data_IF_161669369411
#
_entry.id   IF_161669369411
#
_cell.length_a   1.000
_cell.length_b   1.000
_cell.length_c   1.000
_cell.angle_alpha   90.00
_cell.angle_beta   90.00
_cell.angle_gamma   90.00
#
_symmetry.space_group_name_H-M   'P 1'
#
loop_
_entity.id
_entity.type
_entity.pdbx_description
1 polymer ?
#
# COMPACT_ATOMS: atom_id res chain seq x y z
N UNK A 1 -11.29 -15.58 -19.70
CA UNK A 1 -11.15 -14.43 -19.43
C UNK A 1 -9.88 -14.57 -18.23
N UNK A 2 -8.93 -13.35 -17.91
CA UNK A 2 -7.47 -13.90 -16.93
C UNK A 2 -8.42 -13.48 -15.52
N UNK A 3 -7.51 -14.99 -14.88
CA UNK A 3 -7.53 -15.19 -14.09
C UNK A 3 -7.22 -14.16 -12.68
N UNK A 4 -8.21 -13.71 -11.64
CA UNK A 4 -7.89 -12.18 -10.46
C UNK A 4 -7.64 -13.38 -9.61
N UNK A 5 -6.42 -12.80 -8.77
CA UNK A 5 -6.29 -13.18 -7.47
C UNK A 5 -6.66 -12.09 -6.21
N UNK A 6 -7.82 -12.28 -5.76
CA UNK A 6 -8.68 -12.04 -5.12
C UNK A 6 -8.47 -12.13 -3.77
N UNK A 7 -8.09 -13.07 -3.29
CA UNK A 7 -7.38 -13.62 -1.88
C UNK A 7 -6.37 -14.63 -1.74
N UNK A 8 -5.54 -14.86 -0.43
CA UNK A 8 -4.83 -15.84 -0.66
C UNK A 8 -5.11 -16.64 0.64
N UNK A 9 -4.61 -17.89 0.82
CA UNK A 9 -4.54 -18.72 2.26
C UNK A 9 -3.57 -19.73 2.34
N UNK A 10 -2.24 -19.04 2.33
CA UNK A 10 -1.03 -19.52 2.72
C UNK A 10 -0.86 -19.80 4.11
N UNK A 11 -0.46 -20.91 4.36
CA UNK A 11 0.48 -21.35 5.52
C UNK A 11 2.01 -21.31 5.12
N UNK A 12 2.41 -20.52 6.00
CA UNK A 12 3.80 -20.25 6.37
C UNK A 12 4.70 -20.72 7.56
N UNK A 13 5.41 -21.85 7.26
CA UNK A 13 6.63 -22.48 9.05
C UNK A 13 6.47 -20.73 9.68
N UNK A 14 6.54 -20.65 10.68
CA UNK A 14 6.43 -19.67 12.18
C UNK A 14 5.98 -18.35 11.44
N UNK A 15 4.39 -18.89 10.82
CA UNK A 15 3.34 -17.58 10.79
C UNK A 15 2.60 -17.42 12.01
N UNK A 16 2.59 -16.30 12.63
CA UNK A 16 1.84 -16.03 13.85
C UNK A 16 0.56 -14.79 13.71
N UNK A 17 0.32 -14.38 12.44
CA UNK A 17 -0.51 -13.91 11.86
C UNK A 17 -1.46 -13.85 10.60
N UNK A 18 -2.51 -13.13 10.28
CA UNK A 18 -2.70 -13.25 8.57
C UNK A 18 -3.91 -11.66 9.07
N UNK A 19 -3.54 -10.95 7.91
CA UNK A 19 -4.35 -9.62 7.84
C UNK A 19 -4.52 -10.01 6.64
N UNK A 20 -6.10 -9.42 6.34
CA UNK A 20 -6.76 -9.16 4.69
C UNK A 20 -7.50 -8.76 4.60
N UNK A 21 -6.21 -7.01 4.29
CA UNK A 21 -6.52 -6.20 3.91
C UNK A 21 -7.78 -5.31 2.91
N UNK A 22 -7.67 -4.46 2.44
CA UNK A 22 -8.95 -3.94 1.13
C UNK A 22 -8.17 -4.25 0.01
N UNK A 23 -6.93 -4.74 0.01
CA UNK A 23 -6.36 -4.70 -1.77
C UNK A 23 -4.96 -5.52 -0.93
N UNK A 24 -4.55 -5.95 0.03
CA UNK A 24 -3.25 -7.19 0.37
C UNK A 24 -4.08 -7.43 1.41
N UNK A 25 -2.72 -8.49 1.38
CA UNK A 25 -2.66 -9.56 2.25
C UNK A 25 -1.55 -10.17 2.60
N UNK A 26 -1.56 -9.75 4.02
CA UNK A 26 -0.49 -9.63 4.69
C UNK A 26 -0.01 -10.56 6.10
N UNK A 27 0.82 -11.77 5.83
CA UNK A 27 1.40 -12.51 6.72
C UNK A 27 2.58 -12.22 7.72
N UNK A 28 2.86 -12.77 9.01
CA UNK A 28 3.44 -12.14 9.92
C UNK A 28 3.80 -13.33 10.21
N UNK A 29 5.85 -13.25 10.08
CA UNK A 29 6.34 -14.78 10.19
C UNK A 29 6.96 -14.52 11.66
N UNK A 30 6.73 -14.83 12.51
CA UNK A 30 7.68 -14.69 13.83
C UNK A 30 7.65 -13.30 14.17
N UNK A 31 8.32 -12.66 14.99
CA UNK A 31 8.31 -11.38 15.12
C UNK A 31 8.85 -10.69 14.08
N UNK A 32 9.53 -10.45 13.56
CA UNK A 32 10.33 -9.77 12.37
C UNK A 32 9.81 -9.89 10.74
N UNK A 33 9.27 -10.39 10.24
CA UNK A 33 9.10 -10.62 9.21
C UNK A 33 7.52 -10.31 8.83
N UNK A 34 7.19 -9.86 7.22
CA UNK A 34 6.13 -9.66 6.83
C UNK A 34 6.34 -10.25 5.40
N UNK A 35 5.50 -11.07 5.05
CA UNK A 35 4.94 -11.52 3.46
C UNK A 35 3.60 -10.61 3.30
N UNK A 36 3.85 -9.95 2.57
CA UNK A 36 2.71 -9.01 1.60
C UNK A 36 2.62 -9.29 0.46
N UNK A 37 1.34 -9.39 0.10
CA UNK A 37 0.66 -10.37 -1.23
C UNK A 37 -0.11 -9.14 -1.84
N UNK A 38 0.01 -8.48 -2.69
CA UNK A 38 -0.66 -7.54 -3.41
C UNK A 38 -1.85 -8.18 -4.47
N UNK A 39 -2.87 -8.22 -4.27
CA UNK A 39 -4.00 -8.58 -5.03
C UNK A 39 -4.96 -7.86 -6.29
N UNK A 40 -5.67 -8.40 -6.92
CA UNK A 40 -6.53 -7.83 -7.99
C UNK A 40 -7.81 -7.12 -7.03
N UNK A 41 -7.64 -6.80 -5.85
CA UNK A 41 -8.57 -6.53 -5.38
C UNK A 41 -8.52 -4.53 -5.57
N UNK A 42 -9.47 -4.10 -5.44
CA UNK A 42 -9.54 -2.96 -5.66
C UNK A 42 -10.82 -2.49 -4.84
N UNK A 43 -10.99 -1.26 -4.43
CA UNK A 43 -11.31 -0.30 -3.49
C UNK A 43 -11.89 1.06 -4.21
N UNK A 44 -13.05 1.63 -4.03
CA UNK A 44 -13.45 2.82 -3.66
C UNK A 44 -14.33 3.09 -2.90
N UNK A 45 -14.05 4.18 -2.97
CA UNK A 45 -14.93 5.10 -1.29
C UNK A 45 -15.25 4.06 0.15
N UNK A 46 -13.94 3.63 -0.12
CA UNK A 46 -13.75 2.57 1.01
C UNK A 46 -14.76 1.02 0.77
N UNK A 47 -15.43 0.71 -0.38
CA UNK A 47 -15.93 -0.38 -0.53
C UNK A 47 -15.03 -1.39 -1.45
N UNK A 48 -14.68 -2.45 -1.30
CA UNK A 48 -13.77 -3.53 -2.05
C UNK A 48 -15.09 -3.82 -3.11
N UNK A 49 -14.86 -3.48 -4.62
CA UNK A 49 -15.80 -3.88 -5.77
C UNK A 49 -15.12 -5.58 -5.41
N UNK A 50 -16.80 -6.37 -6.22
CA UNK A 50 -16.76 -7.84 -6.42
C UNK A 50 -15.80 -8.11 -7.17
N UNK A 51 -15.46 -7.74 -7.85
CA UNK A 51 -14.57 -7.95 -9.40
C UNK A 51 -13.13 -7.52 -9.47
N UNK A 52 -11.72 -8.15 -9.26
CA UNK A 52 -10.79 -7.76 -9.07
C UNK A 52 -10.49 -7.51 -10.81
N UNK A 53 -9.00 -6.43 -10.37
CA UNK A 53 -8.72 -5.98 -12.12
C UNK A 53 -7.38 -6.95 -12.34
N UNK A 54 -7.40 -7.83 -13.68
CA UNK A 54 -6.60 -8.75 -13.96
C UNK A 54 -5.33 -8.24 -13.69
N UNK A 55 -4.00 -8.48 -13.17
CA UNK A 55 -2.59 -8.21 -12.81
C UNK A 55 -2.41 -6.59 -11.86
N UNK A 56 -3.45 -5.97 -11.70
CA UNK A 56 -3.20 -5.03 -10.93
C UNK A 56 -2.44 -5.24 -9.51
N UNK A 57 -2.25 -6.35 -9.01
CA UNK A 57 -1.53 -6.51 -7.99
C UNK A 57 -0.10 -6.44 -8.65
N UNK A 58 0.15 -7.33 -9.71
CA UNK A 58 1.66 -7.61 -10.04
C UNK A 58 2.23 -6.55 -10.57
N UNK A 59 1.08 -5.53 -11.09
CA UNK A 59 2.18 -4.18 -11.51
C UNK A 59 2.12 -3.18 -10.67
N UNK A 60 1.15 -2.91 -9.05
CA UNK A 60 1.57 -2.68 -8.44
C UNK A 60 3.01 -2.77 -7.09
N UNK A 61 2.53 -3.80 -7.12
CA UNK A 61 3.75 -4.27 -6.36
C UNK A 61 4.97 -4.13 -7.13
N UNK A 62 5.21 -4.56 -8.14
CA UNK A 62 6.62 -4.53 -8.79
C UNK A 62 6.86 -3.05 -9.27
N UNK A 63 6.62 -1.71 -9.27
CA UNK A 63 6.34 -0.58 -9.45
C UNK A 63 6.67 -0.10 -7.54
N UNK A 64 5.94 -0.59 -6.65
CA UNK A 64 6.41 -0.35 -5.37
C UNK A 64 8.02 -0.67 -4.68
N UNK A 65 7.98 -2.25 -5.60
CA UNK A 65 9.48 -2.54 -5.28
C UNK A 65 10.71 -1.41 -5.88
N UNK A 66 10.74 -1.39 -7.38
CA UNK A 66 11.31 -0.46 -8.35
C UNK A 66 11.82 0.80 -7.47
N UNK A 67 10.66 1.15 -6.85
CA UNK A 67 10.84 2.59 -6.35
C UNK A 67 11.80 2.23 -5.06
N UNK A 68 11.49 1.46 -4.08
CA UNK A 68 12.05 0.98 -3.07
C UNK A 68 13.86 0.63 -3.40
N UNK A 69 13.73 0.19 -4.59
CA UNK A 69 14.99 0.20 -5.22
C UNK A 69 15.66 1.36 -5.03
N UNK A 70 15.44 1.95 -5.69
CA UNK A 70 15.74 3.21 -6.53
C UNK A 70 15.90 4.37 -5.28
N UNK A 71 15.57 4.13 -4.09
CA UNK A 71 15.74 5.14 -3.51
C UNK A 71 16.29 4.50 -1.59
N UNK A 72 16.95 3.34 -2.17
CA UNK A 72 17.61 2.08 -0.93
C UNK A 72 18.57 2.89 -0.10
N UNK A 73 19.63 3.99 -1.09
CA UNK A 73 20.80 4.53 -0.79
C UNK A 73 20.02 5.76 -0.39
N UNK A 74 19.05 6.92 -0.55
CA UNK A 74 18.58 7.62 0.56
C UNK A 74 18.04 7.70 1.74
N UNK A 75 17.23 6.34 1.70
CA UNK A 75 16.47 6.30 3.38
C UNK A 75 16.51 4.79 3.46
N UNK A 76 16.89 4.10 4.25
CA UNK A 76 16.62 2.31 4.89
C UNK A 76 15.33 2.06 4.54
N UNK A 77 14.89 0.97 4.10
CA UNK A 77 13.44 0.64 3.73
C UNK A 77 12.92 -0.65 4.20
N UNK A 78 11.73 -1.41 4.39
CA UNK A 78 11.21 -2.43 5.62
C UNK A 78 11.75 -3.51 4.00
N UNK A 79 11.65 -3.26 2.70
CA UNK A 79 11.76 -4.56 1.87
C UNK A 79 13.29 -5.54 2.33
N UNK A 80 13.06 -6.71 2.30
CA UNK A 80 14.08 -7.65 1.67
C UNK A 80 14.23 -8.41 0.21
N UNK A 81 12.97 -8.75 0.04
CA UNK A 81 13.15 -9.43 -1.55
C UNK A 81 11.56 -9.11 -1.84
N UNK A 82 11.39 -9.77 -3.37
CA UNK A 82 10.10 -10.01 -4.35
C UNK A 82 10.31 -10.94 -5.13
N UNK A 83 10.07 -12.53 -4.39
CA UNK A 83 10.39 -13.45 -4.92
C UNK A 83 9.27 -14.02 -5.87
N UNK A 84 8.02 -13.43 -6.04
CA UNK A 84 6.81 -13.17 -7.02
C UNK A 84 6.11 -12.04 -7.37
N UNK A 85 6.26 -11.52 -8.20
CA UNK A 85 5.20 -10.15 -8.95
C UNK A 85 4.32 -9.51 -8.70
N UNK A 86 3.93 -10.49 -7.72
CA UNK A 86 2.98 -9.64 -6.37
C UNK A 86 3.01 -9.72 -5.11
N UNK A 87 4.35 -10.29 -4.57
CA UNK A 87 4.34 -10.71 -3.13
C UNK A 87 6.03 -9.62 -3.25
N UNK A 88 5.80 -9.40 -1.85
CA UNK A 88 6.85 -8.26 -1.47
C UNK A 88 7.35 -8.99 -0.25
N UNK A 89 8.51 -9.97 0.77
CA UNK A 89 9.11 -9.86 1.61
C UNK A 89 9.93 -9.11 1.96
N UNK A 90 9.38 -8.40 3.42
CA UNK A 90 10.51 -7.26 4.25
C UNK A 90 10.18 -7.62 6.07
N UNK A 91 10.80 -6.62 6.41
CA UNK A 91 10.89 -6.54 8.04
C UNK A 91 9.47 -5.50 8.08
N UNK A 92 8.98 -6.36 9.38
CA UNK A 92 7.87 -6.04 10.51
C UNK A 92 8.61 -4.99 11.02
N UNK A 93 7.99 -3.89 10.63
CA UNK A 93 8.57 -2.25 10.75
C UNK A 93 7.14 -1.73 11.80
N UNK A 94 6.85 -1.09 13.11
CA UNK A 94 6.21 -0.09 13.83
C UNK A 94 5.70 0.68 13.20
N UNK A 95 4.62 0.55 12.60
CA UNK A 95 3.93 1.91 11.66
C UNK A 95 3.70 3.81 12.49
N UNK A 96 4.39 4.67 11.79
CA UNK A 96 3.27 6.04 12.66
C UNK A 96 2.05 5.77 12.51
N UNK A 97 1.90 6.20 13.38
CA UNK A 97 -0.11 6.59 13.62
C UNK A 97 -0.76 7.60 12.50
N UNK A 98 0.53 7.99 11.98
CA UNK A 98 0.07 9.22 11.02
C UNK A 98 0.39 8.99 9.88
N UNK A 99 -0.42 9.20 8.80
CA UNK A 99 -0.78 8.73 7.26
C UNK A 99 0.10 10.37 6.66
N UNK A 100 0.97 10.05 6.52
CA UNK A 100 1.49 11.53 5.21
C UNK A 100 1.20 11.31 3.56
N UNK A 101 0.37 12.41 3.02
CA UNK A 101 0.32 12.07 1.64
C UNK A 101 0.84 13.71 1.10
N UNK A 102 1.78 13.41 0.26
CA UNK A 102 2.22 14.72 -0.94
C UNK A 102 1.42 14.57 -1.85
N UNK A 103 0.73 15.12 -2.32
CA UNK A 103 0.06 16.27 -3.34
C UNK A 103 0.55 16.77 -4.30
N UNK A 104 1.07 16.59 -6.00
CA UNK A 104 1.46 17.38 -6.62
C UNK A 104 0.84 18.96 -7.10
N UNK A 105 0.09 18.84 -6.60
CA UNK A 105 -1.41 19.71 -6.85
C UNK A 105 -2.42 19.68 -6.08
N UNK A 106 -3.15 20.48 -5.56
CA UNK A 106 -3.80 21.14 -5.00
C UNK A 106 -5.38 20.37 -5.82
N UNK A 107 -5.47 18.84 -4.88
CA UNK A 107 -6.69 17.94 -5.02
C UNK A 107 -7.53 17.62 -3.90
N UNK A 108 -8.69 16.51 -4.14
CA UNK A 108 -9.58 16.09 -3.51
C UNK A 108 -10.20 16.82 -2.21
N UNK A 109 -9.78 16.48 -0.55
CA UNK A 109 -10.12 17.02 0.30
C UNK A 109 -9.79 18.27 0.27
N UNK A 110 -8.31 18.44 0.44
CA UNK A 110 -7.49 19.98 0.44
C UNK A 110 -8.17 20.80 -0.65
N UNK A 111 -8.83 20.26 -1.89
CA UNK A 111 -8.93 20.99 -2.79
C UNK A 111 -10.77 21.37 -2.36
N UNK A 112 -11.32 20.75 -1.87
CA UNK A 112 -13.04 21.13 -1.43
C UNK A 112 -12.85 22.42 -0.12
N UNK A 113 -11.80 21.73 0.32
CA UNK A 113 -12.07 23.22 1.86
C UNK A 113 -11.41 24.49 0.85
N UNK A 114 -10.34 24.59 0.45
CA UNK A 114 -9.95 25.66 -0.43
C UNK A 114 -11.03 26.12 -0.94
N UNK A 115 -11.25 25.60 -1.75
CA UNK A 115 -13.11 25.90 -3.09
C UNK A 115 -14.39 26.57 -1.57
N UNK A 116 -14.34 25.86 -0.41
CA UNK A 116 -15.22 26.45 0.46
C UNK A 116 -14.30 27.71 1.03
N UNK A 117 -13.50 28.24 0.45
CA UNK A 117 -12.72 29.47 1.48
C UNK A 117 -11.81 29.36 2.67
N UNK A 118 -11.57 27.82 2.82
CA UNK A 118 -10.29 27.68 3.62
C UNK A 118 -8.56 27.91 3.10
N UNK A 119 -8.40 28.67 4.19
CA UNK A 119 -7.20 29.32 3.42
C UNK A 119 -5.97 28.88 4.47
N UNK A 120 -5.98 27.73 5.18
CA UNK A 120 -5.34 27.23 6.08
C UNK A 120 -5.47 26.10 5.74
N UNK A 121 -4.34 24.94 5.73
CA UNK A 121 -3.95 23.31 5.97
C UNK A 121 -3.51 22.82 6.03
N UNK A 122 -3.21 22.21 7.48
CA UNK A 122 -2.34 21.45 8.09
C UNK A 122 -1.22 22.25 9.00
N UNK A 123 -1.90 23.47 8.90
CA UNK A 123 -1.42 24.60 9.52
C UNK A 123 0.18 25.58 8.32
N UNK A 124 -0.33 25.01 7.01
CA UNK A 124 -0.10 25.84 6.32
C UNK A 124 -0.62 27.24 5.01
N UNK A 125 -0.85 27.82 5.38
CA UNK A 125 -1.52 29.38 5.02
C UNK A 125 -1.22 28.88 3.47
N UNK A 126 -2.28 28.88 2.66
CA UNK A 126 -2.24 29.03 0.98
C UNK A 126 -2.39 30.30 0.52
N UNK A 127 -2.17 30.76 -0.48
CA UNK A 127 -2.61 31.63 -1.46
C UNK A 127 -3.74 32.05 -1.67
N UNK A 128 -4.43 33.26 -1.94
CA UNK A 128 -5.69 33.35 -2.36
C UNK A 128 -5.71 33.50 -4.10
#
# INVERSE_FOLDING_TARGET
>A
MAKTLVRTDFNFEGQTNVYHGKVRDVYSIGNDILVMVATDRISAFDVILPKGIPSKGQVLNQIAASFLDATADIVPNWKLATPDPMVTVGKKCEGFAVEMIIRGYLTGSAWRAYKDGCREICGVKLPD
#
